data_IF_945049269441
#
_entry.id   IF_945049269441
#
_cell.length_a   1.000
_cell.length_b   1.000
_cell.length_c   1.000
_cell.angle_alpha   90.00
_cell.angle_beta   90.00
_cell.angle_gamma   90.00
#
_symmetry.space_group_name_H-M   'P 1'
#
loop_
_entity.id
_entity.type
_entity.pdbx_description
1 polymer ?
#
# COMPACT_ATOMS: atom_id res chain seq x y z
N UNK A 1 -7.78 57.45 -14.15
CA UNK A 1 -8.26 56.94 -13.56
C UNK A 1 -7.97 54.96 -13.32
N UNK A 2 -7.60 54.36 -12.90
CA UNK A 2 -7.93 53.02 -13.00
C UNK A 2 -8.72 52.60 -13.81
N UNK A 3 -8.84 51.55 -14.92
CA UNK A 3 -9.59 51.13 -15.48
C UNK A 3 -10.32 49.86 -14.05
N UNK A 4 -11.65 50.03 -13.94
CA UNK A 4 -12.23 48.97 -12.67
C UNK A 4 -11.95 47.46 -13.53
N UNK A 5 -11.29 46.54 -12.85
CA UNK A 5 -11.23 45.40 -13.05
C UNK A 5 -12.37 44.58 -13.43
N UNK A 6 -13.16 44.18 -14.29
CA UNK A 6 -14.17 43.61 -14.95
C UNK A 6 -14.13 41.95 -13.00
N UNK A 7 -14.89 42.07 -12.20
CA UNK A 7 -15.42 40.72 -11.40
C UNK A 7 -15.19 39.79 -12.38
N UNK A 8 -14.84 38.88 -12.75
CA UNK A 8 -14.91 36.88 -12.91
C UNK A 8 -16.31 37.07 -11.93
N UNK A 9 -17.26 36.66 -12.80
CA UNK A 9 -18.46 35.75 -11.99
C UNK A 9 -18.93 34.25 -13.01
N UNK A 10 -18.63 33.47 -11.87
CA UNK A 10 -18.62 31.80 -12.03
C UNK A 10 -20.27 32.03 -12.42
N UNK A 11 -20.29 32.06 -13.90
CA UNK A 11 -21.61 31.75 -14.23
C UNK A 11 -22.03 30.63 -14.30
N UNK A 12 -23.38 30.79 -13.37
CA UNK A 12 -23.84 28.61 -12.94
C UNK A 12 -22.80 28.14 -12.08
N UNK A 13 -22.08 28.28 -11.25
CA UNK A 13 -21.39 28.03 -10.61
C UNK A 13 -20.29 26.70 -10.45
N UNK A 14 -19.98 26.84 -11.68
CA UNK A 14 -19.05 25.85 -12.61
C UNK A 14 -17.85 25.89 -11.59
N UNK A 15 -17.55 26.70 -11.19
CA UNK A 15 -16.22 26.77 -11.15
C UNK A 15 -16.10 26.34 -9.30
N UNK A 16 -17.28 26.70 -8.91
CA UNK A 16 -17.50 26.22 -7.49
C UNK A 16 -18.00 25.01 -6.98
N UNK A 17 -18.70 24.29 -8.30
CA UNK A 17 -18.87 23.27 -8.35
C UNK A 17 -17.82 21.96 -8.61
N UNK A 18 -17.06 22.74 -9.16
CA UNK A 18 -16.07 21.64 -9.57
C UNK A 18 -14.71 21.47 -8.37
N UNK A 19 -14.36 22.81 -7.99
CA UNK A 19 -14.24 22.49 -6.72
C UNK A 19 -14.53 21.69 -5.25
N UNK A 20 -15.94 22.38 -5.52
CA UNK A 20 -15.94 21.39 -3.48
C UNK A 20 -16.48 20.23 -4.51
N UNK A 21 -17.00 19.64 -5.94
CA UNK A 21 -17.85 17.91 -6.07
C UNK A 21 -16.69 17.30 -6.45
N UNK A 22 -16.05 17.73 -7.46
CA UNK A 22 -14.88 16.93 -8.18
C UNK A 22 -13.28 17.17 -7.26
N UNK A 23 -13.16 18.06 -7.17
CA UNK A 23 -11.52 18.67 -7.18
C UNK A 23 -11.16 17.96 -6.34
N UNK A 24 -11.95 17.87 -4.99
CA UNK A 24 -11.71 17.09 -3.33
C UNK A 24 -11.94 15.98 -3.55
N UNK A 25 -12.57 15.00 -4.64
CA UNK A 25 -12.21 13.54 -4.82
C UNK A 25 -11.16 13.46 -5.85
N UNK A 26 -10.67 13.66 -6.32
CA UNK A 26 -9.60 13.79 -7.38
C UNK A 26 -8.41 13.62 -6.21
N UNK A 27 -8.37 14.71 -5.23
CA UNK A 27 -7.27 14.51 -4.67
C UNK A 27 -6.74 13.54 -3.38
N UNK A 28 -8.46 13.01 -3.40
CA UNK A 28 -8.76 11.98 -2.21
C UNK A 28 -8.41 10.18 -3.05
N UNK A 29 -8.37 10.87 -3.99
CA UNK A 29 -8.63 9.21 -4.62
C UNK A 29 -6.91 8.94 -5.05
N UNK A 30 -6.05 10.06 -5.60
CA UNK A 30 -4.97 10.24 -5.51
C UNK A 30 -3.80 9.59 -4.26
N UNK A 31 -4.05 10.16 -2.84
CA UNK A 31 -3.74 9.22 -1.71
C UNK A 31 -3.96 8.13 -1.65
N UNK A 32 -3.15 7.43 -1.81
CA UNK A 32 -3.06 5.79 -1.36
C UNK A 32 -2.78 5.60 0.33
N UNK A 33 -3.92 5.30 1.22
CA UNK A 33 -3.23 4.99 2.54
C UNK A 33 -3.01 3.54 3.04
N UNK A 34 -4.21 2.98 2.70
CA UNK A 34 -4.24 0.98 3.04
C UNK A 34 -5.16 0.58 2.06
N UNK A 35 -5.20 -0.60 1.58
CA UNK A 35 -5.70 -1.67 0.92
C UNK A 35 -5.43 -2.87 1.29
N UNK A 36 -6.15 -4.08 1.55
CA UNK A 36 -6.82 -5.46 1.52
C UNK A 36 -6.00 -6.18 -0.08
N UNK A 37 -5.01 -6.95 0.05
CA UNK A 37 -4.54 -7.61 -1.01
C UNK A 37 -4.36 -8.98 -1.10
N UNK A 38 -4.77 -9.74 -2.50
CA UNK A 38 -3.74 -11.27 -2.02
C UNK A 38 -2.85 -11.61 -2.44
N UNK A 39 -1.29 -12.05 -1.69
CA UNK A 39 -0.05 -12.71 -2.38
C UNK A 39 0.07 -13.04 -3.59
N UNK A 40 0.33 -13.02 -4.60
CA UNK A 40 0.46 -13.84 -5.88
C UNK A 40 2.28 -14.42 -6.29
N UNK A 41 2.62 -13.16 -5.50
CA UNK A 41 4.38 -13.86 -5.89
C UNK A 41 5.03 -13.64 -3.87
N UNK A 42 5.99 -14.56 -3.99
CA UNK A 42 6.44 -14.69 -2.50
C UNK A 42 8.03 -14.79 -2.27
N UNK A 43 9.07 -13.63 -2.54
CA UNK A 43 10.72 -13.99 -2.03
C UNK A 43 11.15 -14.03 -0.78
N UNK A 44 11.25 -14.74 -0.33
CA UNK A 44 11.82 -15.60 1.31
C UNK A 44 13.05 -15.39 1.17
N UNK A 45 14.00 -14.92 0.60
CA UNK A 45 15.63 -14.93 0.69
C UNK A 45 15.37 -12.87 0.69
N UNK A 46 14.68 -12.20 -0.05
CA UNK A 46 14.77 -10.84 0.10
C UNK A 46 13.84 -9.86 0.66
N UNK A 47 12.47 -11.28 1.17
CA UNK A 47 11.43 -11.04 2.30
C UNK A 47 11.05 -9.84 1.59
N UNK A 48 10.08 -10.14 0.00
CA UNK A 48 9.39 -8.92 -0.90
C UNK A 48 8.73 -9.92 -1.11
N UNK A 49 7.04 -9.34 -1.76
CA UNK A 49 6.33 -9.97 -2.41
C UNK A 49 5.47 -9.09 -3.37
N UNK A 50 4.66 -9.53 -4.63
CA UNK A 50 3.81 -8.99 -5.09
C UNK A 50 2.33 -9.11 -4.15
N UNK A 51 1.43 -8.06 -4.56
CA UNK A 51 -0.01 -7.97 -4.29
C UNK A 51 -0.59 -7.72 -4.98
N UNK A 52 -1.86 -8.65 -5.80
CA UNK A 52 -3.04 -8.05 -6.11
C UNK A 52 -4.28 -7.66 -5.42
N UNK A 53 -4.43 -6.36 -5.32
CA UNK A 53 -5.08 -5.65 -4.38
C UNK A 53 -6.92 -6.31 -4.88
N UNK A 54 -8.07 -6.44 -3.97
CA UNK A 54 -9.05 -7.14 -3.66
C UNK A 54 -9.97 -6.31 -4.36
N UNK A 55 -9.83 -4.75 -4.07
CA UNK A 55 -11.30 -4.00 -3.96
C UNK A 55 -11.21 -3.80 -5.85
N UNK A 56 -12.15 -3.80 -6.41
CA UNK A 56 -12.06 -4.06 -7.93
C UNK A 56 -11.64 -2.58 -8.28
N UNK A 57 -11.41 -1.73 -9.71
CA UNK A 57 -11.38 -0.90 -10.38
C UNK A 57 -13.39 -0.41 -10.63
N UNK A 58 -13.98 0.41 -10.55
CA UNK A 58 -15.19 0.97 -11.49
C UNK A 58 -16.09 0.61 -12.01
N UNK A 59 -15.05 -0.32 -12.71
CA UNK A 59 -15.91 -0.82 -14.34
C UNK A 59 -15.22 -2.30 -13.81
N UNK A 60 -14.57 -2.78 -12.92
CA UNK A 60 -15.10 -4.16 -12.57
C UNK A 60 -13.80 -5.05 -12.91
N UNK A 61 -12.87 -4.32 -13.41
CA UNK A 61 -11.59 -4.66 -13.51
C UNK A 61 -10.53 -4.71 -12.51
N UNK A 62 -9.62 -5.75 -12.08
CA UNK A 62 -8.55 -5.58 -11.62
C UNK A 62 -7.62 -4.70 -11.22
N UNK A 63 -7.21 -4.14 -10.43
CA UNK A 63 -6.08 -3.46 -9.93
C UNK A 63 -5.05 -3.69 -10.67
N UNK A 64 -4.18 -2.86 -10.88
CA UNK A 64 -2.08 -3.19 -11.00
C UNK A 64 -1.59 -3.75 -9.67
N UNK A 65 -1.07 -4.74 -10.08
CA UNK A 65 -0.51 -5.32 -9.17
C UNK A 65 0.66 -4.67 -8.44
N UNK A 66 0.50 -4.76 -6.92
CA UNK A 66 1.55 -3.92 -6.23
C UNK A 66 2.41 -5.09 -6.09
N UNK A 67 3.93 -4.20 -6.75
CA UNK A 67 5.24 -5.01 -6.90
C UNK A 67 6.26 -4.77 -6.01
N UNK A 68 7.00 -5.87 -5.53
CA UNK A 68 8.33 -5.57 -4.42
C UNK A 68 7.52 -5.00 -3.27
N UNK A 69 6.47 -5.25 -2.68
CA UNK A 69 6.02 -5.20 -1.24
C UNK A 69 6.84 -5.65 -0.48
N UNK A 70 7.32 -4.72 0.61
CA UNK A 70 7.37 -4.85 1.73
C UNK A 70 7.14 -6.27 2.61
N UNK A 71 7.78 -7.38 3.02
CA UNK A 71 7.13 -7.97 3.92
C UNK A 71 7.84 -7.97 5.49
N UNK A 72 7.15 -7.35 6.63
CA UNK A 72 7.94 -6.60 7.33
C UNK A 72 8.75 -7.88 8.08
N UNK A 73 9.96 -7.67 9.14
CA UNK A 73 10.48 -8.33 10.02
C UNK A 73 9.56 -9.45 11.25
N UNK A 74 8.80 -8.47 11.83
CA UNK A 74 7.45 -9.00 12.23
C UNK A 74 7.11 -9.79 11.81
N UNK A 75 6.33 -9.93 10.66
CA UNK A 75 5.94 -10.98 9.98
C UNK A 75 6.98 -12.29 9.97
N UNK A 76 8.14 -12.26 8.71
CA UNK A 76 8.85 -12.87 8.26
C UNK A 76 9.91 -14.20 9.55
N UNK A 77 9.89 -13.10 10.63
CA UNK A 77 10.79 -13.97 11.78
C UNK A 77 10.13 -14.14 12.27
N UNK A 78 8.68 -14.12 12.68
CA UNK A 78 7.66 -15.32 13.53
C UNK A 78 7.33 -16.36 12.80
N UNK A 79 7.07 -16.01 11.17
CA UNK A 79 7.04 -17.59 10.61
C UNK A 79 8.36 -18.45 10.89
N UNK A 80 9.42 -17.92 10.59
CA UNK A 80 10.86 -18.37 11.09
C UNK A 80 10.85 -19.36 12.03
N UNK A 81 10.57 -18.19 13.29
CA UNK A 81 11.06 -18.67 14.32
C UNK A 81 9.61 -20.18 15.21
N UNK A 82 8.55 -20.06 14.83
CA UNK A 82 7.55 -20.92 15.17
C UNK A 82 8.14 -22.36 14.09
N UNK A 83 8.42 -21.89 12.94
CA UNK A 83 8.57 -23.25 11.70
C UNK A 83 10.06 -23.78 12.44
N UNK A 84 10.91 -23.49 13.02
CA UNK A 84 11.80 -24.15 13.88
C UNK A 84 11.16 -24.79 15.61
N UNK A 85 10.46 -24.22 15.81
CA UNK A 85 9.79 -25.06 17.10
C UNK A 85 8.91 -26.23 17.26
N UNK A 86 8.27 -25.92 15.65
CA UNK A 86 7.54 -27.13 15.56
C UNK A 86 8.37 -28.44 14.68
N UNK A 87 9.90 -27.73 14.29
CA UNK A 87 10.74 -28.87 13.86
C UNK A 87 11.26 -29.66 15.43
N UNK A 88 10.80 -29.45 16.41
CA UNK A 88 11.12 -30.28 17.83
C UNK A 88 9.54 -30.85 17.82
N UNK A 89 9.68 -32.24 17.67
CA UNK A 89 8.20 -33.33 17.32
C UNK A 89 7.36 -33.07 18.46
N UNK A 90 8.14 -32.35 19.93
CA UNK A 90 7.05 -32.67 20.78
C UNK A 90 6.16 -31.14 21.05
N UNK A 91 6.17 -30.40 20.22
CA UNK A 91 5.65 -28.78 19.79
C UNK A 91 4.52 -28.59 18.80
N UNK A 92 2.61 -29.15 19.42
CA UNK A 92 2.24 -29.12 18.08
C UNK A 92 2.14 -27.60 18.05
N UNK A 93 1.81 -26.66 17.18
CA UNK A 93 1.48 -25.23 17.01
C UNK A 93 0.12 -25.48 15.74
N UNK A 94 -0.88 -26.57 16.06
CA UNK A 94 -2.10 -26.38 15.74
C UNK A 94 -2.55 -25.26 15.70
N UNK A 95 -2.89 -24.31 14.60
CA UNK A 95 -3.39 -23.20 13.74
C UNK A 95 -2.74 -22.38 13.71
N UNK A 96 -1.25 -22.68 14.15
CA UNK A 96 -0.60 -21.31 13.37
C UNK A 96 -0.17 -21.72 12.07
N UNK A 97 -0.55 -20.94 10.83
CA UNK A 97 -0.39 -20.58 9.32
C UNK A 97 0.66 -19.43 9.06
N UNK A 98 1.94 -20.24 8.58
CA UNK A 98 2.67 -18.92 8.11
C UNK A 98 2.11 -18.46 6.92
N UNK A 99 2.63 -17.24 6.80
CA UNK A 99 2.38 -16.31 5.54
C UNK A 99 2.83 -16.93 4.13
N UNK A 100 1.60 -17.08 2.72
CA UNK A 100 2.06 -18.08 1.69
C UNK A 100 1.25 -17.34 0.65
N UNK A 101 2.05 -18.03 -0.72
CA UNK A 101 1.18 -17.06 -1.45
C UNK A 101 -0.54 -17.29 -1.50
N UNK A 102 -1.27 -16.52 -1.86
CA UNK A 102 -2.99 -17.20 -1.42
C UNK A 102 -3.40 -15.88 -0.21
N UNK A 103 -2.48 -15.84 0.82
CA UNK A 103 -2.93 -14.89 1.73
C UNK A 103 -3.27 -13.96 1.62
N UNK A 104 -4.55 -13.72 2.33
CA UNK A 104 -4.81 -11.88 2.60
C UNK A 104 -4.09 -11.17 3.61
N UNK A 105 -4.04 -9.74 2.87
CA UNK A 105 -2.88 -9.06 3.65
C UNK A 105 -3.81 -7.80 3.48
N UNK A 106 -3.27 -6.69 5.03
CA UNK A 106 -3.07 -5.38 4.43
C UNK A 106 -1.99 -4.88 4.60
N UNK A 107 -2.10 -3.76 3.36
CA UNK A 107 -1.08 -3.22 3.06
C UNK A 107 -1.21 -1.46 3.15
N UNK A 108 0.33 -1.36 3.75
CA UNK A 108 0.12 0.31 3.83
C UNK A 108 0.56 0.80 2.73
N UNK A 109 1.02 2.18 2.00
CA UNK A 109 1.46 2.45 1.46
C UNK A 109 1.98 4.22 2.32
N UNK A 110 3.31 3.65 2.53
CA UNK A 110 4.60 5.18 3.08
C UNK A 110 4.05 6.49 2.31
N UNK A 111 4.55 7.49 3.34
CA UNK A 111 4.18 8.78 3.01
C UNK A 111 5.17 9.44 2.15
N UNK A 112 6.76 8.69 2.47
CA UNK A 112 7.34 8.79 1.29
C UNK A 112 8.34 7.59 0.50
N UNK A 113 8.71 8.04 -0.58
CA UNK A 113 9.14 7.13 -1.20
C UNK A 113 10.53 6.43 -0.75
N UNK A 114 10.28 4.71 -0.51
CA UNK A 114 11.26 3.90 -0.39
C UNK A 114 12.77 3.31 -1.16
N UNK A 115 12.80 4.35 -2.31
CA UNK A 115 13.57 3.28 -3.19
C UNK A 115 15.16 3.28 -2.53
N UNK A 116 15.56 4.37 -1.72
CA UNK A 116 16.98 4.21 -1.45
C UNK A 116 16.80 3.92 0.35
N UNK A 117 15.58 3.10 0.49
CA UNK A 117 15.59 2.82 2.03
C UNK A 117 16.11 0.97 2.43
N UNK A 118 17.04 1.13 2.93
CA UNK A 118 18.39 -0.48 3.12
C UNK A 118 17.87 -0.88 4.70
N UNK A 119 16.86 -0.50 5.33
CA UNK A 119 16.98 -0.64 6.52
C UNK A 119 18.50 -0.48 7.67
N UNK A 120 19.67 0.08 7.32
CA UNK A 120 20.50 0.16 7.69
C UNK A 120 20.68 1.60 8.62
N UNK A 121 20.47 2.30 7.60
CA UNK A 121 20.59 3.72 8.11
C UNK A 121 19.09 4.75 7.74
N UNK A 122 19.31 5.85 8.36
CA UNK A 122 18.21 6.85 7.60
C UNK A 122 18.89 6.99 5.87
N UNK A 123 17.89 7.10 5.47
CA UNK A 123 18.23 7.52 3.74
C UNK A 123 17.61 9.14 3.10
N UNK A 124 18.03 9.25 1.93
CA UNK A 124 17.62 10.26 0.96
C UNK A 124 16.49 10.02 0.72
N UNK A 125 15.55 10.96 0.19
CA UNK A 125 14.35 11.49 -0.78
C UNK A 125 15.16 11.94 -1.65
N UNK A 126 14.78 11.21 -3.38
CA UNK A 126 15.03 11.55 -4.29
C UNK A 126 14.29 11.65 -5.42
N UNK A 127 12.51 11.62 -4.98
CA UNK A 127 11.69 12.81 -5.54
C UNK A 127 10.79 13.02 -4.69
N UNK A 128 9.76 13.72 -5.09
CA UNK A 128 8.30 14.29 -4.56
C UNK A 128 7.63 12.88 -4.03
N UNK A 129 7.36 11.73 -4.15
CA UNK A 129 6.77 10.96 -4.44
C UNK A 129 6.06 10.59 -3.18
N UNK A 130 4.67 10.47 -2.87
CA UNK A 130 3.94 10.04 -1.39
C UNK A 130 2.90 9.18 -1.69
N UNK A 131 2.54 8.24 -0.72
CA UNK A 131 1.14 7.80 -0.67
C UNK A 131 1.52 7.13 -1.82
N UNK A 132 2.26 6.43 -2.54
CA UNK A 132 2.35 5.44 -3.70
C UNK A 132 2.14 3.86 -3.86
N UNK A 133 1.57 3.80 -4.58
CA UNK A 133 1.72 1.82 -4.96
C UNK A 133 3.11 1.59 -5.00
N UNK A 134 3.85 2.79 -5.26
CA UNK A 134 5.21 1.74 -5.43
C UNK A 134 6.03 1.75 -3.86
N UNK A 135 5.31 2.43 -3.13
CA UNK A 135 6.16 2.63 -1.50
C UNK A 135 4.90 2.04 -0.89
N UNK A 136 4.94 0.36 -1.00
CA UNK A 136 3.93 -0.33 -0.56
C UNK A 136 4.60 -1.42 0.93
N UNK A 137 4.10 -1.84 1.61
CA UNK A 137 4.74 -2.22 2.79
C UNK A 137 3.12 -3.12 3.60
N UNK A 138 3.78 -4.53 3.79
CA UNK A 138 2.59 -5.18 4.30
C UNK A 138 2.37 -4.67 5.71
N UNK A 139 1.13 -4.65 6.24
CA UNK A 139 1.42 -4.25 8.27
C UNK A 139 0.54 -5.50 8.45
N UNK A 140 -0.39 -6.50 8.29
CA UNK A 140 -0.99 -7.74 8.57
C UNK A 140 -1.00 -8.24 7.46
N UNK A 141 -0.93 -9.94 8.17
CA UNK A 141 -1.62 -10.93 7.20
C UNK A 141 -3.59 -11.28 8.04
N UNK A 142 -4.11 -11.13 7.29
CA UNK A 142 -5.22 -11.03 7.62
C UNK A 142 -6.10 -12.74 7.34
N UNK A 143 -5.67 -13.22 6.37
CA UNK A 143 -5.82 -14.34 6.06
C UNK A 143 -4.83 -15.24 5.76
N UNK A 144 -4.04 -16.32 6.14
CA UNK A 144 -2.89 -17.31 5.98
C UNK A 144 -3.38 -18.04 5.01
#
# INVERSE_FOLDING_TARGET
MPKKRKVAVDAKNKQSNFLKNEFLEFFKSEINCHTIGRVISYDKVHHRCDVQPLPLQSDGDKRAALTEVIVPASVWQMDTFFKKICANKNVNLDGYKPMAISSVVWVGFCDREMDNWSGKNNYKIDTKRMHSIQDAVIEAVIEP
#
